data_IF_305958524322
#
_entry.id   IF_305958524322
#
_cell.length_a   1.000
_cell.length_b   1.000
_cell.length_c   1.000
_cell.angle_alpha   90.00
_cell.angle_beta   90.00
_cell.angle_gamma   90.00
#
_symmetry.space_group_name_H-M   'P 1'
#
loop_
_entity.id
_entity.type
_entity.pdbx_description
1 polymer ?
#
# COMPACT_ATOMS: atom_id res chain seq x y z
N UNK A 1 24.44 87.17 -3.13
CA UNK A 1 23.24 86.09 -2.14
C UNK A 1 24.37 85.25 -1.85
N UNK A 2 23.94 84.89 -0.09
CA UNK A 2 23.91 85.90 1.20
C UNK A 2 23.46 84.82 2.04
N UNK A 3 24.38 84.96 3.35
CA UNK A 3 23.96 84.03 4.27
C UNK A 3 23.87 82.42 4.41
N UNK A 4 24.17 81.88 5.31
CA UNK A 4 24.78 81.63 7.01
C UNK A 4 23.91 81.02 7.65
N UNK A 5 23.88 79.75 8.40
CA UNK A 5 24.38 79.29 9.32
C UNK A 5 24.66 78.14 9.85
N UNK A 6 25.52 78.25 11.37
CA UNK A 6 25.63 76.58 11.59
C UNK A 6 25.28 76.76 13.30
N UNK A 7 25.05 75.80 13.95
CA UNK A 7 26.44 75.46 14.76
C UNK A 7 26.30 73.91 15.17
N UNK A 8 27.09 72.91 15.97
CA UNK A 8 28.12 73.36 16.86
C UNK A 8 28.86 72.52 17.23
N UNK A 9 29.95 72.75 17.35
CA UNK A 9 31.20 71.15 18.38
C UNK A 9 30.67 69.87 18.02
N UNK A 10 31.66 69.06 18.23
CA UNK A 10 32.91 68.79 19.20
C UNK A 10 34.04 68.34 18.34
N UNK A 11 35.11 68.72 19.22
CA UNK A 11 36.79 68.11 18.68
C UNK A 11 37.12 67.29 19.39
N UNK A 12 37.32 65.90 19.23
CA UNK A 12 38.13 64.91 20.20
C UNK A 12 39.55 64.50 19.20
N UNK A 13 40.70 65.01 19.35
CA UNK A 13 41.70 64.41 18.78
C UNK A 13 42.65 63.47 19.63
N UNK A 14 42.64 62.21 19.10
CA UNK A 14 43.29 60.99 19.62
C UNK A 14 44.87 61.08 18.42
N UNK A 15 45.90 60.82 19.17
CA UNK A 15 47.12 60.61 18.45
C UNK A 15 47.96 59.95 18.47
N UNK A 16 48.21 58.97 17.92
CA UNK A 16 49.65 57.85 17.60
C UNK A 16 50.50 57.46 18.71
N UNK A 17 50.39 56.02 18.08
CA UNK A 17 51.97 55.40 18.00
C UNK A 17 51.33 54.28 17.06
N UNK A 18 52.40 54.26 15.64
CA UNK A 18 53.15 53.18 15.18
C UNK A 18 54.38 52.56 15.85
N UNK A 19 54.46 50.94 15.95
CA UNK A 19 55.30 50.58 16.27
C UNK A 19 55.48 49.40 15.45
N UNK A 20 56.70 49.30 14.53
CA UNK A 20 57.19 48.41 13.41
C UNK A 20 58.09 47.62 13.95
N UNK A 21 57.72 46.47 14.35
CA UNK A 21 58.56 45.14 14.96
C UNK A 21 58.56 44.20 13.55
N UNK A 22 59.83 43.87 13.28
CA UNK A 22 59.49 42.58 12.20
C UNK A 22 60.02 41.79 12.56
N UNK A 23 59.47 40.37 12.47
CA UNK A 23 59.35 38.89 12.93
C UNK A 23 58.60 38.45 12.03
N UNK A 24 59.73 37.68 10.66
CA UNK A 24 59.77 36.89 10.06
C UNK A 24 59.81 35.47 10.72
N UNK A 25 58.49 34.46 10.58
CA UNK A 25 58.18 33.04 10.93
C UNK A 25 57.69 32.58 12.23
N UNK A 26 56.29 32.53 11.67
CA UNK A 26 55.24 31.59 12.90
C UNK A 26 54.19 31.06 12.44
N UNK A 27 53.39 31.56 10.90
CA UNK A 27 52.31 31.34 11.17
C UNK A 27 51.53 29.83 10.70
N UNK A 28 52.78 29.29 10.00
CA UNK A 28 51.71 28.28 8.41
C UNK A 28 51.38 26.96 10.00
N UNK A 29 51.52 27.09 11.05
CA UNK A 29 51.08 25.53 11.57
C UNK A 29 49.97 25.56 12.93
N UNK A 30 49.40 27.34 12.99
CA UNK A 30 48.45 27.26 13.52
C UNK A 30 46.62 27.25 12.76
N UNK A 31 47.11 27.55 11.74
CA UNK A 31 45.86 27.11 10.93
C UNK A 31 45.32 25.71 10.39
N UNK A 32 46.61 25.00 10.64
CA UNK A 32 46.21 23.35 10.35
C UNK A 32 44.94 22.97 11.79
N UNK A 33 45.15 23.33 12.90
CA UNK A 33 44.61 22.87 14.20
C UNK A 33 43.29 23.56 14.33
N UNK A 34 43.03 24.69 13.84
CA UNK A 34 41.50 25.44 13.42
C UNK A 34 40.78 24.59 12.69
N UNK A 35 41.23 24.76 11.26
CA UNK A 35 40.56 23.48 9.91
C UNK A 35 40.28 22.85 10.88
N UNK A 36 40.86 21.84 11.41
CA UNK A 36 40.48 20.44 12.00
C UNK A 36 39.44 20.28 12.90
N UNK A 37 39.42 21.53 13.79
CA UNK A 37 38.29 21.46 14.50
C UNK A 37 37.11 21.90 13.74
N UNK A 38 37.15 22.85 12.70
CA UNK A 38 35.86 23.60 11.80
C UNK A 38 35.45 22.08 11.30
N UNK A 39 36.59 21.24 10.82
CA UNK A 39 35.76 20.27 10.00
C UNK A 39 35.33 18.98 10.37
N UNK A 40 35.93 18.83 12.00
CA UNK A 40 35.08 17.95 12.76
C UNK A 40 33.86 18.76 13.05
N UNK A 41 33.69 19.46 13.60
CA UNK A 41 32.44 20.33 13.92
C UNK A 41 31.32 20.02 13.03
N UNK A 42 31.89 20.33 11.40
CA UNK A 42 31.44 20.45 10.45
C UNK A 42 30.47 19.04 10.20
N UNK A 43 31.59 18.19 10.52
CA UNK A 43 31.18 16.53 10.24
C UNK A 43 29.66 16.62 11.30
N UNK A 44 30.21 16.97 12.45
CA UNK A 44 28.79 16.41 13.63
C UNK A 44 28.44 17.10 12.77
N UNK A 45 28.10 18.67 12.70
CA UNK A 45 26.66 18.95 12.37
C UNK A 45 25.80 18.47 11.02
N UNK A 46 26.71 18.01 10.01
CA UNK A 46 25.81 17.00 9.17
C UNK A 46 25.55 15.94 9.56
N UNK A 47 26.14 14.95 10.30
CA UNK A 47 25.35 14.01 11.18
C UNK A 47 24.51 14.44 11.95
N UNK A 48 24.10 15.17 12.89
CA UNK A 48 22.97 15.49 13.92
C UNK A 48 21.72 16.15 12.44
N UNK A 49 22.36 16.70 11.42
CA UNK A 49 21.10 17.22 10.36
C UNK A 49 20.95 16.27 9.95
N UNK A 50 20.95 15.14 9.71
CA UNK A 50 20.91 13.97 8.63
C UNK A 50 19.90 13.07 9.49
N UNK A 51 20.66 12.76 10.88
CA UNK A 51 19.38 12.04 11.97
C UNK A 51 18.54 12.86 12.36
N UNK A 52 18.60 14.23 12.08
CA UNK A 52 17.39 14.86 12.30
C UNK A 52 16.50 14.53 11.45
N UNK A 53 16.74 14.29 9.90
CA UNK A 53 15.60 13.89 8.62
C UNK A 53 15.13 12.59 9.06
N UNK A 54 16.04 11.40 9.34
CA UNK A 54 15.89 10.16 9.29
C UNK A 54 14.46 10.24 10.49
N UNK A 55 14.75 10.83 11.39
CA UNK A 55 14.01 11.41 12.46
C UNK A 55 12.94 11.53 12.36
N UNK A 56 12.75 13.10 11.48
CA UNK A 56 11.32 13.40 10.83
C UNK A 56 10.49 12.49 9.70
N UNK A 57 11.79 12.12 8.80
CA UNK A 57 10.59 10.81 7.93
C UNK A 57 10.09 9.55 8.67
N UNK A 58 10.82 9.18 9.75
CA UNK A 58 10.02 7.94 10.38
C UNK A 58 9.10 8.50 11.27
N UNK A 59 8.94 10.29 11.50
CA UNK A 59 7.78 10.61 12.48
C UNK A 59 6.19 10.61 11.13
N UNK A 60 6.89 10.70 9.82
CA UNK A 60 5.76 10.98 9.00
C UNK A 60 5.32 9.57 8.81
N UNK A 61 5.39 8.69 8.89
CA UNK A 61 5.34 7.26 8.46
C UNK A 61 5.00 6.31 9.58
N UNK A 62 5.13 7.38 10.68
CA UNK A 62 4.12 7.09 12.08
C UNK A 62 2.53 7.88 11.83
N UNK A 63 2.97 8.88 11.24
CA UNK A 63 1.99 9.87 11.44
C UNK A 63 0.57 8.99 10.27
N UNK A 64 1.41 8.83 9.45
CA UNK A 64 0.88 8.65 7.81
C UNK A 64 -0.29 6.80 8.22
N UNK A 65 0.44 5.63 8.60
CA UNK A 65 0.17 4.88 9.48
C UNK A 65 -0.98 4.86 10.05
N UNK A 66 -0.66 5.81 11.05
CA UNK A 66 -2.05 6.12 12.20
C UNK A 66 -3.35 6.52 11.55
N UNK A 67 -2.97 7.51 10.39
CA UNK A 67 -4.18 7.90 9.54
C UNK A 67 -4.97 6.87 8.86
N UNK A 68 -3.97 5.56 8.77
CA UNK A 68 -4.22 4.40 7.25
C UNK A 68 -4.78 3.34 8.42
N UNK A 69 -4.58 3.38 9.65
CA UNK A 69 -5.32 2.43 11.00
C UNK A 69 -6.57 3.25 11.54
N UNK A 70 -6.47 4.35 11.73
CA UNK A 70 -7.98 5.32 12.10
C UNK A 70 -9.49 4.92 10.78
N UNK A 71 -8.86 5.12 9.70
CA UNK A 71 -9.81 4.77 8.58
C UNK A 71 -10.09 3.21 8.63
N UNK A 72 -9.28 2.51 8.69
CA UNK A 72 -9.41 0.99 9.00
C UNK A 72 -10.74 0.90 10.20
N UNK A 73 -10.45 1.25 11.13
CA UNK A 73 -11.27 1.33 12.50
C UNK A 73 -12.74 1.95 12.11
N UNK A 74 -12.58 3.57 11.61
CA UNK A 74 -13.84 3.87 10.99
C UNK A 74 -14.52 3.32 9.93
N UNK A 75 -14.05 2.89 9.52
CA UNK A 75 -15.06 1.57 8.31
C UNK A 75 -15.85 0.34 9.28
N UNK A 76 -14.59 -0.41 10.50
CA UNK A 76 -15.27 -1.38 10.88
C UNK A 76 -16.44 -0.83 11.66
N UNK A 77 -16.35 0.10 12.10
CA UNK A 77 -17.88 0.67 12.95
C UNK A 77 -19.08 0.70 12.16
N UNK A 78 -18.56 0.68 10.34
CA UNK A 78 -19.71 0.66 9.37
C UNK A 78 -19.58 -0.10 8.72
N UNK A 79 -20.52 -1.80 8.87
CA UNK A 79 -19.52 -3.08 8.29
C UNK A 79 -20.62 -3.12 6.94
N UNK A 80 -21.02 -2.43 6.50
CA UNK A 80 -21.95 -2.48 4.93
C UNK A 80 -20.68 -1.55 4.22
N UNK A 81 -19.72 -0.92 4.26
CA UNK A 81 -18.88 -0.53 3.69
C UNK A 81 -17.24 -1.22 3.15
N UNK A 82 -17.10 -2.90 4.20
CA UNK A 82 -16.41 -3.32 4.46
C UNK A 82 -16.66 -5.38 3.94
N UNK A 83 -18.33 -5.23 3.20
CA UNK A 83 -18.51 -6.68 2.82
C UNK A 83 -18.44 -7.45 1.89
N UNK A 84 -17.35 -8.08 1.65
CA UNK A 84 -17.74 -9.16 0.56
C UNK A 84 -18.44 -10.14 0.29
N UNK A 85 -19.10 -10.63 -1.01
CA UNK A 85 -20.01 -11.85 -1.10
C UNK A 85 -20.03 -12.42 -2.49
N UNK A 86 -19.20 -13.66 -1.93
CA UNK A 86 -19.18 -14.60 -3.37
C UNK A 86 -20.21 -15.19 -3.55
N UNK A 87 -20.69 -15.60 -5.11
CA UNK A 87 -21.63 -16.36 -5.85
C UNK A 87 -21.16 -17.15 -6.96
N UNK A 88 -22.03 -18.58 -7.00
CA UNK A 88 -21.26 -19.35 -7.97
C UNK A 88 -22.34 -19.28 -8.77
N UNK A 89 -21.98 -19.47 -10.09
CA UNK A 89 -23.39 -19.26 -11.32
C UNK A 89 -22.54 -20.61 -12.03
N UNK A 90 -23.38 -21.30 -12.84
CA UNK A 90 -23.25 -22.39 -13.86
C UNK A 90 -23.96 -22.12 -14.88
N UNK A 91 -23.39 -21.63 -15.93
CA UNK A 91 -23.70 -21.76 -17.46
C UNK A 91 -23.85 -22.53 -18.27
N UNK A 92 -24.71 -23.91 -17.83
CA UNK A 92 -24.72 -25.30 -18.52
C UNK A 92 -23.75 -25.60 -17.96
N UNK A 93 -24.07 -27.26 -18.61
CA UNK A 93 -23.53 -28.21 -18.00
C UNK A 93 -23.20 -29.38 -18.36
N UNK A 94 -22.58 -29.26 -19.65
CA UNK A 94 -22.44 -30.49 -20.58
C UNK A 94 -20.73 -31.33 -20.58
N UNK A 95 -20.21 -30.50 -20.53
CA UNK A 95 -18.65 -30.64 -20.45
C UNK A 95 -17.87 -30.77 -18.61
N UNK A 96 -18.54 -30.00 -17.78
CA UNK A 96 -18.39 -30.42 -16.30
C UNK A 96 -19.54 -30.78 -15.33
N UNK A 97 -19.64 -31.75 -14.81
CA UNK A 97 -20.71 -32.08 -13.62
C UNK A 97 -19.65 -31.74 -12.22
N UNK A 98 -20.70 -30.46 -11.64
CA UNK A 98 -20.00 -29.85 -10.74
C UNK A 98 -20.34 -30.33 -9.54
N UNK A 99 -19.40 -31.09 -8.43
CA UNK A 99 -20.10 -31.80 -7.55
C UNK A 99 -19.65 -31.17 -6.01
N UNK A 100 -18.38 -30.15 -6.46
CA UNK A 100 -18.01 -29.84 -5.28
C UNK A 100 -17.13 -27.82 -5.26
N UNK A 101 -16.99 -26.96 -4.45
CA UNK A 101 -16.31 -25.49 -4.63
C UNK A 101 -15.63 -25.75 -3.23
N UNK A 102 -14.14 -25.82 -3.10
CA UNK A 102 -13.63 -24.95 -2.43
C UNK A 102 -13.24 -23.96 -2.25
N UNK A 103 -13.16 -22.89 -1.12
CA UNK A 103 -12.72 -21.48 -1.09
C UNK A 103 -11.62 -20.72 -0.60
N UNK A 104 -10.72 -19.94 -1.06
CA UNK A 104 -10.33 -19.40 -0.38
C UNK A 104 -9.90 -18.56 -0.31
N UNK A 105 -9.43 -17.23 0.65
CA UNK A 105 -9.55 -15.61 0.35
C UNK A 105 -8.33 -15.56 1.15
N UNK A 106 -7.06 -14.79 0.63
CA UNK A 106 -5.65 -14.80 1.25
C UNK A 106 -4.98 -15.93 1.57
N UNK A 107 -5.03 -17.18 0.87
CA UNK A 107 -4.47 -18.04 0.67
C UNK A 107 -4.85 -18.98 1.85
N UNK A 108 -6.18 -19.16 2.77
CA UNK A 108 -7.20 -19.27 3.92
C UNK A 108 -8.39 -20.00 3.36
N UNK A 109 -8.45 -20.82 3.78
CA UNK A 109 -9.90 -21.44 3.40
C UNK A 109 -11.20 -20.84 4.32
N UNK A 110 -12.22 -19.95 3.45
CA UNK A 110 -13.21 -19.60 3.93
C UNK A 110 -14.77 -20.31 3.56
N UNK A 111 -14.79 -20.96 2.69
CA UNK A 111 -16.09 -22.01 2.56
C UNK A 111 -15.41 -23.19 1.85
N UNK A 112 -16.41 -24.16 2.08
CA UNK A 112 -16.31 -25.57 0.88
C UNK A 112 -17.74 -25.95 1.14
N UNK A 113 -18.16 -26.35 -0.13
CA UNK A 113 -19.31 -26.92 -0.34
C UNK A 113 -19.58 -28.31 -1.28
N UNK A 114 -20.58 -28.76 -1.04
CA UNK A 114 -20.77 -30.03 -2.04
C UNK A 114 -22.12 -29.88 -2.50
N UNK A 115 -22.53 -30.64 -3.94
CA UNK A 115 -23.61 -29.99 -4.40
C UNK A 115 -24.40 -31.33 -4.77
N UNK A 116 -25.55 -31.76 -4.51
CA UNK A 116 -26.87 -31.93 -4.39
C UNK A 116 -26.94 -31.95 -5.98
N UNK A 117 -27.54 -33.13 -6.71
CA UNK A 117 -28.17 -33.04 -8.04
C UNK A 117 -28.85 -31.97 -8.16
N UNK A 118 -29.97 -31.51 -7.56
CA UNK A 118 -30.82 -30.60 -7.22
C UNK A 118 -30.09 -29.14 -7.09
N UNK A 119 -29.27 -28.91 -6.76
CA UNK A 119 -28.74 -27.62 -6.97
C UNK A 119 -27.72 -27.91 -8.06
N UNK A 120 -27.11 -28.62 -8.38
CA UNK A 120 -26.68 -28.89 -10.17
C UNK A 120 -27.74 -28.36 -11.31
N UNK A 121 -28.70 -28.99 -10.92
CA UNK A 121 -29.97 -28.31 -11.99
C UNK A 121 -30.75 -27.36 -11.69
N UNK A 122 -30.51 -26.32 -10.40
CA UNK A 122 -31.01 -25.35 -10.01
C UNK A 122 -30.49 -23.97 -10.20
N UNK A 123 -28.99 -24.72 -10.65
CA UNK A 123 -27.82 -23.71 -11.14
C UNK A 123 -27.72 -23.09 -12.29
N UNK A 124 -27.80 -24.41 -12.93
CA UNK A 124 -28.06 -24.86 -14.85
C UNK A 124 -29.17 -24.17 -14.80
N UNK A 125 -30.44 -23.93 -14.46
CA UNK A 125 -31.32 -22.78 -15.18
C UNK A 125 -30.96 -21.89 -14.58
N UNK A 126 -29.97 -20.77 -14.73
CA UNK A 126 -29.81 -19.38 -14.37
C UNK A 126 -30.03 -19.29 -13.18
N UNK A 127 -29.88 -20.16 -12.05
CA UNK A 127 -29.56 -20.15 -10.28
C UNK A 127 -28.45 -19.74 -9.73
N UNK A 128 -28.34 -18.52 -9.11
CA UNK A 128 -27.37 -18.20 -8.30
C UNK A 128 -26.82 -18.39 -7.32
N UNK A 129 -26.10 -19.22 -6.55
CA UNK A 129 -25.53 -19.47 -4.87
C UNK A 129 -24.86 -18.44 -4.77
N UNK A 130 -25.50 -17.94 -3.39
CA UNK A 130 -24.60 -16.98 -2.64
C UNK A 130 -23.73 -17.67 -2.09
N UNK A 131 -22.31 -18.80 -1.89
CA UNK A 131 -20.95 -19.80 -1.87
C UNK A 131 -20.72 -18.78 -0.41
N UNK A 132 -20.72 -17.50 0.06
CA UNK A 132 -19.73 -17.02 0.94
C UNK A 132 -20.13 -15.41 1.34
N UNK A 133 -20.00 -15.33 2.57
CA UNK A 133 -20.29 -13.81 2.60
C UNK A 133 -19.20 -13.68 4.20
N UNK A 134 -18.80 -12.66 3.73
CA UNK A 134 -17.77 -12.13 5.09
C UNK A 134 -17.69 -10.62 4.95
N UNK A 135 -16.47 -9.87 5.55
CA UNK A 135 -16.03 -8.66 6.15
C UNK A 135 -14.96 -9.09 5.18
N UNK A 136 -14.33 -7.80 4.76
CA UNK A 136 -12.63 -7.94 3.74
C UNK A 136 -12.47 -6.35 3.76
N UNK A 137 -11.30 -5.73 4.37
CA UNK A 137 -10.65 -4.82 4.35
C UNK A 137 -10.94 -3.94 3.06
N UNK A 138 -10.27 -3.02 2.66
CA UNK A 138 -9.71 -2.05 1.82
C UNK A 138 -8.59 -2.46 1.70
N UNK A 139 -7.64 -3.02 0.25
CA UNK A 139 -6.67 -3.01 -0.22
C UNK A 139 -6.57 -4.20 -1.31
N UNK A 140 -5.12 -5.10 -1.32
CA UNK A 140 -5.20 -5.97 -2.55
C UNK A 140 -5.46 -6.99 -1.64
N UNK A 141 -6.06 -8.02 -2.28
CA UNK A 141 -6.91 -9.55 -1.67
C UNK A 141 -6.91 -10.29 -3.02
N UNK A 142 -6.04 -11.82 -2.71
CA UNK A 142 -6.22 -13.12 -3.45
C UNK A 142 -7.57 -14.11 -3.48
N UNK A 143 -8.71 -13.93 -4.08
CA UNK A 143 -9.32 -15.39 -3.86
C UNK A 143 -9.47 -16.60 -4.92
N UNK A 144 -9.04 -17.47 -4.53
CA UNK A 144 -9.17 -18.93 -5.28
C UNK A 144 -10.09 -19.88 -4.71
N UNK A 145 -10.71 -20.41 -6.20
CA UNK A 145 -11.52 -21.58 -6.07
C UNK A 145 -10.98 -22.74 -6.94
N UNK A 146 -11.11 -23.68 -5.86
CA UNK A 146 -11.32 -24.98 -6.18
C UNK A 146 -12.55 -25.50 -6.64
N UNK A 147 -12.66 -26.12 -7.90
CA UNK A 147 -13.87 -26.87 -8.45
C UNK A 147 -13.48 -28.14 -8.84
N UNK A 148 -14.24 -29.07 -7.95
CA UNK A 148 -14.06 -30.71 -7.91
C UNK A 148 -15.55 -31.05 -8.74
N UNK A 149 -15.11 -32.22 -9.87
CA UNK A 149 -16.29 -32.72 -10.22
C UNK A 149 -16.32 -33.64 -11.55
N UNK A 150 -17.27 -34.21 -12.43
CA UNK A 150 -16.64 -34.93 -13.60
C UNK A 150 -16.96 -34.41 -14.94
N UNK A 151 -15.56 -34.54 -15.10
CA UNK A 151 -15.72 -34.25 -16.84
C UNK A 151 -16.18 -35.17 -17.93
N UNK A 152 -15.87 -35.09 -19.21
CA UNK A 152 -16.78 -36.06 -20.02
C UNK A 152 -16.50 -37.12 -19.90
N UNK A 153 -17.57 -38.49 -19.59
CA UNK A 153 -17.86 -39.45 -19.66
C UNK A 153 -17.44 -40.11 -18.41
N UNK A 154 -17.51 -39.07 -17.07
CA UNK A 154 -17.70 -39.16 -15.76
C UNK A 154 -16.04 -39.53 -15.44
N UNK A 155 -15.07 -38.91 -15.79
CA UNK A 155 -14.14 -38.84 -15.78
C UNK A 155 -14.00 -37.47 -14.41
N UNK A 156 -13.03 -37.90 -13.30
CA UNK A 156 -12.98 -36.99 -12.18
C UNK A 156 -12.15 -36.21 -12.90
N UNK A 157 -12.30 -34.39 -12.45
CA UNK A 157 -12.27 -32.93 -13.07
C UNK A 157 -11.99 -32.70 -11.89
N UNK A 158 -10.72 -31.58 -11.69
CA UNK A 158 -10.70 -30.71 -11.23
C UNK A 158 -9.80 -29.67 -11.63
N UNK A 159 -9.91 -28.54 -11.60
CA UNK A 159 -9.24 -27.11 -11.49
C UNK A 159 -9.48 -25.95 -10.56
N UNK A 160 -8.33 -25.12 -11.08
CA UNK A 160 -8.63 -23.95 -9.85
C UNK A 160 -8.34 -22.86 -10.97
N UNK A 161 -9.20 -21.69 -10.47
CA UNK A 161 -9.10 -20.22 -10.80
C UNK A 161 -8.53 -19.60 -9.80
N UNK A 162 -7.84 -18.06 -9.90
CA UNK A 162 -7.59 -17.79 -9.08
C UNK A 162 -7.38 -16.22 -9.55
N UNK A 163 -7.91 -15.20 -8.86
CA UNK A 163 -7.83 -13.25 -9.25
C UNK A 163 -7.32 -12.87 -7.85
N UNK A 164 -6.42 -11.80 -8.34
CA UNK A 164 -5.65 -10.81 -7.24
C UNK A 164 -6.59 -9.63 -7.65
N UNK A 165 -7.34 -9.07 -6.70
CA UNK A 165 -8.60 -8.09 -6.95
C UNK A 165 -7.78 -6.73 -5.56
N UNK A 166 -8.16 -5.56 -6.34
CA UNK A 166 -8.29 -4.36 -5.10
C UNK A 166 -9.58 -4.34 -4.76
N UNK A 167 -9.64 -4.28 -3.42
CA UNK A 167 -11.44 -3.65 -2.46
C UNK A 167 -10.84 -2.67 -2.66
N UNK A 168 -12.32 -1.89 -2.80
CA UNK A 168 -12.20 -0.41 -3.04
C UNK A 168 -13.58 -0.31 -1.60
N UNK A 169 -13.89 1.16 -1.58
CA UNK A 169 -14.85 1.12 -0.47
C UNK A 169 -16.02 1.17 -1.31
N UNK A 170 -17.21 -0.14 -0.19
CA UNK A 170 -18.28 -0.51 -0.47
C UNK A 170 -18.56 -2.06 -0.30
N UNK A 171 -19.45 -2.65 -0.71
CA UNK A 171 -19.71 -4.12 -0.78
C UNK A 171 -19.16 -4.59 -2.25
N UNK A 172 -18.46 -5.45 -1.78
CA UNK A 172 -17.24 -6.49 -2.55
C UNK A 172 -18.56 -7.40 -3.48
N UNK A 173 -18.66 -7.38 -4.85
CA UNK A 173 -19.34 -8.84 -5.47
C UNK A 173 -18.40 -9.77 -5.98
N UNK A 174 -18.54 -10.97 -6.28
CA UNK A 174 -17.46 -11.29 -6.66
C UNK A 174 -18.16 -12.92 -7.09
N UNK A 175 -18.35 -13.03 -8.90
CA UNK A 175 -19.00 -13.93 -9.01
C UNK A 175 -17.87 -15.11 -9.62
N UNK A 176 -18.40 -16.91 -8.82
CA UNK A 176 -17.18 -18.08 -9.19
C UNK A 176 -17.75 -18.60 -10.78
N UNK A 177 -18.35 -18.01 -11.82
CA UNK A 177 -18.70 -18.31 -13.39
C UNK A 177 -18.19 -19.64 -13.62
N UNK A 178 -19.19 -20.74 -14.15
CA UNK A 178 -18.44 -21.97 -14.49
C UNK A 178 -19.40 -22.16 -15.95
N UNK A 179 -18.87 -22.31 -17.13
CA UNK A 179 -19.33 -21.99 -18.56
C UNK A 179 -18.98 -22.87 -19.43
N UNK A 180 -19.75 -23.27 -20.17
CA UNK A 180 -19.31 -24.49 -21.35
C UNK A 180 -18.80 -23.50 -22.45
N UNK A 181 -17.16 -23.83 -22.70
CA UNK A 181 -16.96 -23.78 -24.00
C UNK A 181 -17.33 -24.87 -25.17
N UNK A 182 -18.59 -24.33 -25.96
CA UNK A 182 -19.51 -25.54 -26.69
C UNK A 182 -18.04 -25.32 -28.10
N UNK A 183 -17.67 -24.10 -28.57
CA UNK A 183 -15.92 -24.36 -29.65
C UNK A 183 -14.79 -25.21 -29.19
N UNK A 184 -14.69 -25.20 -27.94
CA UNK A 184 -13.20 -26.08 -27.49
C UNK A 184 -13.77 -27.34 -26.78
N UNK A 185 -15.16 -27.77 -26.69
CA UNK A 185 -15.57 -28.51 -26.30
C UNK A 185 -15.27 -29.13 -24.79
N UNK A 186 -14.80 -27.59 -23.54
CA UNK A 186 -14.72 -27.98 -22.12
C UNK A 186 -15.25 -26.91 -21.29
N UNK A 187 -15.00 -27.32 -20.20
CA UNK A 187 -15.21 -25.83 -19.39
C UNK A 187 -14.55 -25.30 -18.86
N UNK A 188 -15.01 -23.73 -19.24
CA UNK A 188 -14.09 -22.74 -18.43
C UNK A 188 -14.75 -22.28 -16.70
N UNK A 189 -13.64 -21.64 -16.40
CA UNK A 189 -14.17 -21.36 -14.55
C UNK A 189 -13.45 -19.88 -14.68
N UNK A 190 -13.84 -19.13 -14.38
CA UNK A 190 -13.89 -17.95 -14.79
C UNK A 190 -14.34 -17.24 -12.83
N UNK A 191 -13.55 -15.95 -12.38
CA UNK A 191 -13.79 -15.22 -11.53
C UNK A 191 -14.24 -13.59 -11.61
N UNK A 192 -15.19 -13.02 -11.35
CA UNK A 192 -15.36 -12.18 -11.75
C UNK A 192 -15.80 -10.97 -10.82
N UNK A 193 -15.06 -9.76 -10.96
CA UNK A 193 -14.82 -8.96 -9.80
C UNK A 193 -16.28 -7.92 -10.79
N UNK A 194 -17.17 -7.70 -9.07
CA UNK A 194 -18.00 -6.55 -9.97
C UNK A 194 -18.72 -5.66 -8.65
#
# INVERSE_FOLDING_TARGET
MSWVNTPLKWIVVALVLAATGMAHGADAQIDFAAKARQESAQKALNTVKQLSKDIQTLKSSVVDLNKDLRLMEEELLFPSSTRATVFVSLDVGHFFTLEGIKLKLDGKQVASHIYSEKQRQALARGGVQRLHITNLNQGLHTISAFFTGLGPNGRPYKRAAELEFTKNQGSQYIELAIIDDTAKQEALFEIKQW
#
